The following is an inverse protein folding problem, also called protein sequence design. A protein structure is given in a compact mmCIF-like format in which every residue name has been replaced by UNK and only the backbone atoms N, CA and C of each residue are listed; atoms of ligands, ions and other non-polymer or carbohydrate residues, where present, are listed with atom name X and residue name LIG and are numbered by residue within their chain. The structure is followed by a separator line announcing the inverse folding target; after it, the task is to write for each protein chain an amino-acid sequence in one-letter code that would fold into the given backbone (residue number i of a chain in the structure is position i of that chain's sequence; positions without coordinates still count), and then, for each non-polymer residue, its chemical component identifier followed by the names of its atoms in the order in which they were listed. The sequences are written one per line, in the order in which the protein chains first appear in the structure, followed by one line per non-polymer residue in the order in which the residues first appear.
data_IF_671210826519
#
_entry.id   IF_671210826519
#
_cell.length_a   1.000
_cell.length_b   1.000
_cell.length_c   1.000
_cell.angle_alpha   90.00
_cell.angle_beta   90.00
_cell.angle_gamma   90.00
#
_symmetry.space_group_name_H-M   'P 1'
#
loop_
_entity.id
_entity.type
_entity.pdbx_description
1 polymer ?
#
# COMPACT_ATOMS: atom_id res chain seq x y z
N UNK A 1 36.32 7.00 -8.76
CA UNK A 1 35.13 5.82 -9.23
C UNK A 1 34.80 5.40 -7.98
N UNK A 2 33.02 6.45 -7.75
CA UNK A 2 32.85 5.80 -6.90
C UNK A 2 31.46 4.53 -6.74
N UNK A 3 31.36 4.25 -5.84
CA UNK A 3 30.39 2.95 -5.91
C UNK A 3 29.29 3.15 -5.60
N UNK A 4 28.24 3.58 -7.08
CA UNK A 4 26.84 3.77 -6.54
C UNK A 4 26.50 1.86 -6.30
N UNK A 5 25.75 2.01 -4.61
CA UNK A 5 25.05 1.15 -4.01
C UNK A 5 23.59 1.19 -4.77
N UNK A 6 23.25 1.07 -5.61
CA UNK A 6 22.20 1.12 -6.20
C UNK A 6 20.81 0.40 -5.18
N UNK A 7 20.33 1.51 -4.76
CA UNK A 7 18.85 1.25 -3.86
C UNK A 7 18.10 0.52 -4.75
N UNK A 8 17.38 -1.08 -5.06
CA UNK A 8 16.84 -1.70 -5.93
C UNK A 8 15.41 -0.96 -6.10
N UNK A 9 15.37 0.12 -5.43
CA UNK A 9 14.04 0.82 -5.63
C UNK A 9 14.21 2.65 -5.78
N UNK A 10 15.70 3.03 -6.03
CA UNK A 10 14.98 4.74 -6.23
C UNK A 10 15.15 5.24 -7.31
N UNK A 11 14.32 6.03 -7.98
CA UNK A 11 14.03 6.77 -8.79
C UNK A 11 15.12 7.74 -9.21
N UNK A 12 15.96 8.20 -10.34
CA UNK A 12 16.63 9.35 -10.41
C UNK A 12 15.91 10.12 -11.07
N UNK A 13 16.23 11.49 -10.68
CA UNK A 13 15.27 12.64 -11.54
C UNK A 13 15.68 13.68 -11.87
N UNK A 14 16.23 13.84 -13.13
CA UNK A 14 16.62 15.52 -13.03
C UNK A 14 15.55 16.58 -13.24
N UNK A 15 15.73 17.51 -12.59
CA UNK A 15 14.96 18.88 -12.40
C UNK A 15 15.61 19.63 -12.32
N UNK A 16 14.71 20.54 -12.95
CA UNK A 16 14.95 22.60 -13.51
C UNK A 16 15.34 23.17 -11.93
N UNK A 17 15.55 23.97 -12.22
CA UNK A 17 16.15 24.65 -10.76
C UNK A 17 14.31 24.42 -9.81
N UNK A 18 13.73 25.28 -10.66
CA UNK A 18 12.08 25.67 -10.02
C UNK A 18 11.16 24.47 -10.35
N UNK A 19 11.45 23.01 -10.51
CA UNK A 19 10.59 21.98 -10.79
C UNK A 19 10.59 21.94 -9.45
N UNK A 20 9.27 20.63 -8.97
CA UNK A 20 9.36 20.51 -7.67
C UNK A 20 8.71 18.47 -8.17
N UNK A 21 9.94 17.54 -7.27
CA UNK A 21 8.38 16.76 -6.95
C UNK A 21 7.30 16.49 -5.87
N UNK A 22 6.00 16.23 -6.67
CA UNK A 22 5.55 15.78 -5.96
C UNK A 22 4.65 14.48 -5.98
N UNK A 23 4.12 14.02 -4.69
CA UNK A 23 3.24 12.71 -4.57
C UNK A 23 1.99 13.02 -4.17
N UNK A 24 1.43 11.88 -5.01
CA UNK A 24 0.02 12.12 -4.59
C UNK A 24 -0.51 10.73 -4.72
N UNK A 25 -1.03 10.41 -3.14
CA UNK A 25 -1.38 8.99 -2.60
C UNK A 25 -2.97 8.82 -3.28
N UNK A 26 -3.72 8.17 -3.87
CA UNK A 26 -4.85 7.84 -3.53
C UNK A 26 -5.45 6.42 -3.37
N UNK A 27 -6.44 6.52 -2.17
CA UNK A 27 -6.41 4.98 -1.43
C UNK A 27 -7.96 4.91 -1.23
N UNK A 28 -8.63 3.55 -1.76
CA UNK A 28 -9.83 3.27 -1.31
C UNK A 28 -10.34 3.88 0.30
N UNK A 29 -10.92 3.77 0.46
CA UNK A 29 -11.46 4.64 1.50
C UNK A 29 -12.12 3.61 2.29
N UNK A 30 -12.46 2.55 1.88
CA UNK A 30 -13.27 1.54 2.86
C UNK A 30 -12.61 0.36 1.97
N UNK A 31 -12.51 -1.07 2.39
CA UNK A 31 -12.85 -2.38 2.08
C UNK A 31 -13.49 -3.19 2.83
N UNK A 32 -13.68 -4.64 1.93
CA UNK A 32 -14.30 -5.50 2.70
C UNK A 32 -13.58 -6.72 2.87
N UNK A 33 -13.23 -7.47 4.35
CA UNK A 33 -13.30 -8.46 4.59
C UNK A 33 -13.69 -9.63 3.71
N UNK A 34 -12.71 -10.65 3.58
CA UNK A 34 -11.53 -10.43 3.85
C UNK A 34 -10.32 -9.64 2.70
N UNK A 35 -9.47 -9.67 3.52
CA UNK A 35 -8.35 -8.59 2.71
C UNK A 35 -7.21 -9.34 2.80
N UNK A 36 -6.26 -9.53 2.32
CA UNK A 36 -4.75 -10.38 2.05
C UNK A 36 -3.85 -9.18 1.94
N UNK A 37 -2.44 -9.57 2.70
CA UNK A 37 -1.32 -9.08 2.48
C UNK A 37 -1.15 -8.98 1.32
N UNK A 38 -0.48 -7.91 0.89
CA UNK A 38 -0.14 -7.53 -0.79
C UNK A 38 -1.25 -7.25 -1.50
N UNK A 39 -2.51 -7.26 -1.05
CA UNK A 39 -3.83 -6.79 -1.88
C UNK A 39 -3.86 -5.26 -2.43
N UNK A 40 -3.73 -5.01 -3.26
CA UNK A 40 -3.71 -3.63 -3.70
C UNK A 40 -4.71 -2.69 -3.93
N UNK A 41 -4.92 -1.60 -2.73
CA UNK A 41 -5.76 -0.52 -2.16
C UNK A 41 -5.60 0.78 -3.03
N UNK A 42 -4.92 0.50 -3.96
CA UNK A 42 -4.42 1.98 -4.29
C UNK A 42 -3.34 2.23 -4.67
N UNK A 43 -3.15 3.79 -5.69
CA UNK A 43 -1.75 3.81 -6.47
C UNK A 43 -1.25 5.13 -5.60
N UNK A 44 -0.04 5.28 -5.69
CA UNK A 44 1.18 6.68 -5.81
C UNK A 44 1.57 7.15 -6.63
N UNK A 45 1.35 7.70 -6.76
CA UNK A 45 1.81 9.09 -8.29
C UNK A 45 2.63 9.40 -7.80
N UNK A 46 3.83 9.61 -8.38
CA UNK A 46 5.25 10.37 -8.58
C UNK A 46 5.39 11.33 -9.63
N UNK A 47 5.22 12.89 -9.11
CA UNK A 47 5.13 14.21 -10.51
C UNK A 47 6.17 14.85 -10.30
N UNK A 48 6.29 15.23 -11.92
CA UNK A 48 6.93 17.08 -11.37
C UNK A 48 6.39 17.69 -12.59
N UNK A 49 6.04 18.97 -12.46
CA UNK A 49 4.89 19.85 -13.09
C UNK A 49 3.92 19.54 -13.32
N UNK A 50 3.38 19.02 -12.26
CA UNK A 50 2.07 17.65 -12.76
C UNK A 50 1.67 16.97 -13.71
N UNK A 51 2.89 16.11 -14.17
CA UNK A 51 3.44 15.25 -15.24
C UNK A 51 3.60 14.19 -13.97
N UNK A 52 3.26 12.90 -14.14
CA UNK A 52 3.37 11.24 -13.73
C UNK A 52 4.61 11.10 -14.46
N UNK A 53 5.39 10.74 -13.65
CA UNK A 53 6.97 10.21 -13.73
C UNK A 53 7.05 8.85 -13.36
N UNK A 54 6.59 8.46 -12.74
CA UNK A 54 6.41 6.76 -12.04
C UNK A 54 5.14 6.95 -11.28
N UNK A 55 4.76 5.21 -10.93
CA UNK A 55 3.88 4.86 -10.14
C UNK A 55 3.52 3.43 -9.84
N UNK A 56 3.24 3.39 -8.49
CA UNK A 56 3.46 1.76 -7.30
C UNK A 56 2.33 1.77 -6.71
N UNK A 57 1.66 0.93 -6.71
CA UNK A 57 0.59 0.30 -5.87
C UNK A 57 0.54 0.62 -4.51
N UNK A 58 -0.67 0.89 -4.02
CA UNK A 58 -0.37 1.00 -2.36
C UNK A 58 -1.07 -0.31 -1.72
N UNK A 59 -0.21 -1.08 -1.30
CA UNK A 59 -0.90 -2.46 -1.36
C UNK A 59 -1.07 -2.61 0.40
N UNK A 60 -1.50 -3.90 0.88
CA UNK A 60 -2.09 -3.89 2.28
C UNK A 60 -0.76 -4.49 2.95
N UNK A 61 -0.90 -4.52 4.03
CA UNK A 61 0.40 -4.45 5.30
C UNK A 61 0.63 -5.65 6.04
N UNK A 62 -1.08 -6.47 5.73
CA UNK A 62 -1.39 -7.48 7.04
C UNK A 62 -2.46 -8.06 6.08
N UNK A 63 -3.15 -9.18 6.57
CA UNK A 63 -4.26 -9.74 6.55
C UNK A 63 -5.64 -9.25 7.48
N UNK A 64 -6.28 -9.44 7.28
CA UNK A 64 -7.61 -8.67 7.79
C UNK A 64 -8.88 -9.75 7.45
N UNK A 65 -9.43 -10.65 8.41
CA UNK A 65 -10.18 -11.83 8.11
C UNK A 65 -11.36 -11.39 8.29
N UNK A 66 -12.63 -12.33 7.32
CA UNK A 66 -13.92 -11.64 7.91
C UNK A 66 -14.18 -12.16 9.20
N UNK A 67 -15.06 -11.39 10.16
CA UNK A 67 -15.70 -11.92 11.20
C UNK A 67 -16.92 -11.70 10.73
N UNK A 68 -17.55 -13.64 10.26
CA UNK A 68 -18.70 -13.82 10.21
C UNK A 68 -19.22 -14.86 11.20
N UNK A 69 -20.65 -14.70 11.44
CA UNK A 69 -21.60 -15.32 12.66
C UNK A 69 -20.67 -17.08 12.95
N UNK A 70 -20.04 -17.56 11.70
CA UNK A 70 -19.28 -18.97 12.07
C UNK A 70 -18.15 -18.63 13.04
N UNK A 71 -17.35 -17.54 12.51
CA UNK A 71 -16.28 -17.13 13.28
C UNK A 71 -16.39 -16.80 14.52
N UNK A 72 -17.55 -16.55 15.02
CA UNK A 72 -18.12 -15.89 16.55
C UNK A 72 -18.62 -16.79 17.14
N UNK A 73 -19.23 -17.75 16.75
CA UNK A 73 -19.72 -19.39 17.04
C UNK A 73 -18.96 -19.83 17.10
N UNK A 74 -17.06 -20.31 16.43
CA UNK A 74 -16.43 -21.03 17.41
C UNK A 74 -15.87 -20.29 18.04
N UNK A 75 -15.39 -19.06 18.10
CA UNK A 75 -14.42 -18.12 19.60
C UNK A 75 -15.29 -18.50 21.01
N UNK A 76 -17.01 -18.49 21.01
CA UNK A 76 -18.00 -18.31 22.09
C UNK A 76 -18.08 -19.87 22.36
N UNK A 77 -17.99 -20.98 21.49
CA UNK A 77 -18.51 -22.40 21.75
C UNK A 77 -16.88 -22.88 22.26
N UNK A 78 -15.28 -22.60 22.16
CA UNK A 78 -14.39 -23.15 22.79
C UNK A 78 -13.54 -21.78 24.07
N UNK A 79 -14.96 -20.92 23.88
CA UNK A 79 -14.48 -20.64 25.49
C UNK A 79 -15.52 -20.70 26.95
N UNK A 80 -16.48 -21.20 26.24
CA UNK A 80 -17.87 -21.46 27.16
C UNK A 80 -18.49 -22.83 27.29
N UNK A 81 -17.65 -23.57 26.30
CA UNK A 81 -17.78 -25.26 26.35
C UNK A 81 -17.34 -26.04 26.58
N UNK A 82 -15.98 -25.50 26.74
CA UNK A 82 -14.90 -26.43 26.64
C UNK A 82 -14.26 -26.41 27.91
#
# INVERSE_FOLDING_TARGET
MGTEHADKNSLRVLLGNDEKVQVRTKIAKSLHAPVREGTPVGQRDYMVDGIVIDSDPVVTAGNVELWDFEYAEKIVMGKFWM
#
